data_IF_072115066777
#
_entry.id   IF_072115066777
#
_cell.length_a   1.000
_cell.length_b   1.000
_cell.length_c   1.000
_cell.angle_alpha   90.00
_cell.angle_beta   90.00
_cell.angle_gamma   90.00
#
_symmetry.space_group_name_H-M   'P 1'
#
loop_
_entity.id
_entity.type
_entity.pdbx_description
1 polymer ?
#
# COMPACT_ATOMS: atom_id res chain seq x y z
N UNK A 1 2.75 44.15 31.22
CA UNK A 1 3.08 43.55 28.99
C UNK A 1 4.36 42.18 29.66
N UNK A 2 3.90 41.78 30.93
CA UNK A 2 4.87 40.28 31.27
C UNK A 2 4.10 39.65 32.23
N UNK A 3 2.82 39.93 32.10
CA UNK A 3 2.05 38.93 33.19
C UNK A 3 2.44 37.12 32.76
N UNK A 4 2.58 36.19 33.80
CA UNK A 4 2.43 34.74 33.42
C UNK A 4 1.48 34.38 32.20
N UNK A 5 0.30 34.37 32.30
CA UNK A 5 -0.58 34.53 31.47
C UNK A 5 -0.15 34.79 29.67
N UNK A 6 0.63 36.25 29.75
CA UNK A 6 1.28 36.26 28.48
C UNK A 6 2.49 35.38 27.97
N UNK A 7 3.28 34.89 28.59
CA UNK A 7 4.10 34.03 28.67
C UNK A 7 4.06 32.36 28.49
N UNK A 8 2.77 31.80 29.00
CA UNK A 8 1.80 30.81 28.81
C UNK A 8 1.18 30.97 27.24
N UNK A 9 0.54 31.94 26.66
CA UNK A 9 0.28 32.06 25.48
C UNK A 9 1.30 32.09 24.44
N UNK A 10 2.67 33.32 24.57
CA UNK A 10 3.15 32.85 23.88
C UNK A 10 4.08 31.23 23.58
N UNK A 11 4.07 30.48 24.49
CA UNK A 11 4.19 29.25 24.55
C UNK A 11 3.67 28.22 24.03
N UNK A 12 2.68 28.45 24.06
CA UNK A 12 1.31 27.69 22.96
C UNK A 12 1.20 28.28 21.69
N UNK A 13 1.21 29.41 21.41
CA UNK A 13 1.40 30.06 20.15
C UNK A 13 2.53 29.47 19.53
N UNK A 14 3.69 29.25 20.36
CA UNK A 14 4.94 28.98 19.35
C UNK A 14 4.53 27.20 19.17
N UNK A 15 4.09 26.66 20.30
CA UNK A 15 4.31 25.11 20.08
C UNK A 15 3.08 25.06 19.06
N UNK A 16 2.46 25.35 18.97
CA UNK A 16 1.02 25.51 17.52
C UNK A 16 1.81 26.01 16.02
N UNK A 17 2.55 26.68 16.09
CA UNK A 17 3.15 27.14 14.80
C UNK A 17 4.18 26.04 14.71
N UNK A 18 4.94 25.25 15.27
CA UNK A 18 6.00 24.30 15.15
C UNK A 18 4.86 22.91 14.44
N UNK A 19 4.05 22.81 15.79
CA UNK A 19 2.89 21.13 14.89
C UNK A 19 2.66 21.69 13.27
N UNK A 20 2.35 23.19 13.10
CA UNK A 20 1.71 23.47 11.70
C UNK A 20 2.66 23.26 10.55
N UNK A 21 3.45 24.22 11.10
CA UNK A 21 4.75 23.71 10.41
C UNK A 21 5.25 22.15 10.01
N UNK A 22 5.69 21.62 11.02
CA UNK A 22 6.02 19.81 10.44
C UNK A 22 4.44 19.26 10.15
N UNK A 23 3.38 19.30 10.17
CA UNK A 23 1.75 19.25 9.33
C UNK A 23 2.40 19.15 8.09
N UNK A 24 2.50 20.65 7.54
CA UNK A 24 2.43 21.01 6.51
C UNK A 24 3.68 20.49 5.68
N UNK A 25 5.13 20.41 6.36
CA UNK A 25 5.75 19.66 5.93
C UNK A 25 5.97 18.34 5.32
N UNK A 26 5.03 17.75 6.33
CA UNK A 26 4.53 15.76 5.93
C UNK A 26 3.92 15.91 5.15
N UNK A 27 2.72 16.96 4.94
CA UNK A 27 1.80 16.93 4.15
C UNK A 27 2.45 17.01 2.28
N UNK A 28 3.41 18.36 2.47
CA UNK A 28 3.89 18.45 1.23
C UNK A 28 5.05 16.97 0.80
N UNK A 29 5.76 16.77 1.50
CA UNK A 29 6.61 15.01 1.31
C UNK A 29 6.07 14.35 0.93
N UNK A 30 4.35 14.29 1.19
CA UNK A 30 3.91 13.63 0.40
C UNK A 30 3.09 12.92 -0.76
N UNK A 31 3.24 14.92 -0.59
CA UNK A 31 2.39 15.38 -2.31
C UNK A 31 3.40 15.30 -3.62
N UNK A 32 4.56 15.72 -2.66
CA UNK A 32 5.73 15.06 -3.83
C UNK A 32 6.14 13.27 -4.55
N UNK A 33 5.74 12.81 -3.59
CA UNK A 33 5.98 11.31 -4.18
C UNK A 33 5.13 10.50 -5.47
N UNK A 34 5.26 9.93 -6.38
CA UNK A 34 4.83 9.01 -7.18
C UNK A 34 5.08 8.03 -7.27
N UNK A 35 4.32 6.74 -6.87
CA UNK A 35 3.76 5.96 -6.15
C UNK A 35 3.63 4.96 -7.44
N UNK A 36 4.01 5.54 -8.66
CA UNK A 36 4.24 4.52 -10.03
C UNK A 36 5.73 3.70 -9.96
N UNK A 37 5.22 2.38 -9.87
CA UNK A 37 5.97 1.06 -9.96
C UNK A 37 6.15 0.61 -11.04
N UNK A 38 6.65 -0.03 -12.51
CA UNK A 38 6.54 -1.05 -13.02
C UNK A 38 6.55 -2.50 -12.59
N UNK A 39 5.65 -3.03 -12.21
CA UNK A 39 5.42 -4.36 -11.58
C UNK A 39 5.91 -5.54 -12.80
N UNK A 40 7.42 -5.73 -12.72
CA UNK A 40 7.20 -7.46 -13.55
C UNK A 40 6.76 -8.53 -12.97
N UNK A 41 5.68 -8.65 -13.75
CA UNK A 41 4.79 -10.02 -13.54
C UNK A 41 5.46 -11.22 -14.54
N UNK A 42 5.78 -12.15 -13.89
CA UNK A 42 6.57 -12.86 -14.32
C UNK A 42 5.71 -14.58 -14.46
N UNK A 43 4.81 -14.92 -15.10
CA UNK A 43 4.08 -16.17 -14.72
C UNK A 43 4.64 -17.67 -15.73
N UNK A 44 5.35 -18.13 -14.88
CA UNK A 44 6.17 -18.77 -15.15
C UNK A 44 5.50 -20.44 -15.08
N UNK A 45 5.39 -20.48 -16.29
CA UNK A 45 4.88 -22.26 -16.57
C UNK A 45 3.27 -22.51 -15.91
N UNK A 46 2.52 -21.94 -16.66
CA UNK A 46 0.97 -22.90 -16.58
C UNK A 46 0.82 -24.01 -16.90
N UNK A 47 0.66 -24.87 -15.34
CA UNK A 47 0.77 -26.27 -15.92
C UNK A 47 -0.70 -26.60 -15.60
N UNK A 48 -1.33 -26.91 -17.03
CA UNK A 48 -3.27 -27.56 -16.96
C UNK A 48 -2.42 -29.24 -16.52
N UNK A 49 -2.95 -29.07 -15.42
CA UNK A 49 -3.08 -30.94 -15.44
C UNK A 49 -4.24 -30.97 -14.85
N UNK A 50 -4.61 -32.39 -15.99
CA UNK A 50 -6.39 -32.90 -15.75
C UNK A 50 -6.21 -33.30 -14.63
N UNK A 51 -6.70 -33.45 -13.25
CA UNK A 51 -6.83 -33.73 -11.85
C UNK A 51 -8.53 -34.51 -12.10
N UNK A 52 -8.46 -35.76 -11.15
CA UNK A 52 -9.42 -36.67 -10.92
C UNK A 52 -10.63 -35.59 -9.89
N UNK A 53 -11.66 -35.63 -10.13
CA UNK A 53 -12.69 -35.02 -9.53
C UNK A 53 -13.22 -35.98 -8.29
N UNK A 54 -12.65 -35.50 -6.77
CA UNK A 54 -13.21 -36.19 -6.24
C UNK A 54 -14.05 -35.61 -5.78
N UNK A 55 -15.35 -35.07 -6.50
CA UNK A 55 -17.10 -34.67 -5.93
C UNK A 55 -17.78 -35.90 -6.45
N UNK A 56 -18.76 -36.07 -6.11
CA UNK A 56 -19.91 -37.16 -5.03
C UNK A 56 -21.21 -36.66 -6.88
N UNK A 57 -21.14 -35.61 -7.43
CA UNK A 57 -21.94 -35.73 -8.69
C UNK A 57 -21.14 -35.75 -9.78
N UNK A 58 -21.83 -36.62 -11.01
CA UNK A 58 -21.20 -36.82 -11.71
C UNK A 58 -21.09 -35.86 -13.41
N UNK A 59 -21.14 -34.49 -12.95
CA UNK A 59 -20.72 -33.41 -13.93
C UNK A 59 -19.19 -33.50 -14.27
N UNK A 60 -18.75 -34.05 -15.80
CA UNK A 60 -17.41 -33.60 -15.53
C UNK A 60 -16.98 -32.21 -15.70
N UNK A 61 -16.72 -31.62 -15.02
CA UNK A 61 -15.72 -29.78 -14.80
C UNK A 61 -14.66 -30.02 -15.52
N UNK A 62 -13.82 -29.53 -16.48
CA UNK A 62 -12.82 -29.13 -16.49
C UNK A 62 -11.99 -28.34 -15.59
N UNK A 63 -11.25 -29.40 -14.81
CA UNK A 63 -10.68 -27.95 -13.59
C UNK A 63 -9.08 -28.07 -13.95
N UNK A 64 -8.95 -26.47 -14.80
CA UNK A 64 -7.55 -26.45 -14.76
C UNK A 64 -7.04 -25.44 -13.62
N UNK A 65 -5.71 -25.64 -12.70
CA UNK A 65 -5.04 -24.84 -11.85
C UNK A 65 -3.80 -24.11 -12.73
N UNK A 66 -4.21 -22.15 -12.34
CA UNK A 66 -3.21 -21.98 -12.74
C UNK A 66 -1.96 -21.20 -11.54
N UNK A 67 -0.81 -21.74 -11.66
CA UNK A 67 -0.09 -21.45 -11.30
C UNK A 67 0.64 -19.79 -11.32
N UNK A 68 0.73 -18.94 -11.27
CA UNK A 68 0.98 -17.81 -11.13
C UNK A 68 2.07 -17.59 -9.74
N UNK A 69 3.16 -17.22 -10.20
CA UNK A 69 4.70 -16.95 -9.37
C UNK A 69 4.59 -15.62 -9.86
N UNK A 70 4.24 -14.18 -8.87
CA UNK A 70 4.49 -13.06 -8.80
C UNK A 70 5.72 -12.57 -8.07
N UNK A 71 6.37 -12.32 -8.73
CA UNK A 71 7.65 -11.43 -8.28
C UNK A 71 7.32 -9.80 -8.05
N UNK A 72 7.44 -9.20 -6.65
CA UNK A 72 7.29 -7.34 -7.38
C UNK A 72 8.20 -6.90 -6.09
N UNK A 73 8.61 -6.03 -6.58
CA UNK A 73 9.77 -5.26 -5.37
C UNK A 73 9.06 -3.73 -5.18
N UNK A 74 8.58 -3.90 -3.95
CA UNK A 74 7.50 -3.03 -2.90
C UNK A 74 8.29 -2.18 -1.90
N UNK A 75 9.21 -2.43 -2.64
CA UNK A 75 10.38 -1.33 -1.45
C UNK A 75 10.43 0.19 -1.90
N UNK A 76 10.32 0.53 -2.82
CA UNK A 76 9.63 2.00 -2.78
C UNK A 76 8.16 2.88 -2.99
N UNK A 77 7.49 1.78 -2.29
CA UNK A 77 6.05 2.05 -2.12
C UNK A 77 5.59 1.82 -0.59
N UNK A 78 6.79 1.37 0.18
CA UNK A 78 6.46 1.65 1.85
C UNK A 78 7.14 2.85 2.62
N UNK A 79 6.41 3.59 3.01
CA UNK A 79 6.53 4.98 3.27
C UNK A 79 6.12 4.96 5.19
N UNK A 80 6.97 6.54 5.53
CA UNK A 80 6.57 6.42 6.62
C UNK A 80 4.82 7.14 6.86
N UNK A 81 4.47 7.44 5.85
CA UNK A 81 2.98 7.78 6.20
C UNK A 81 1.68 6.86 5.57
N UNK A 82 2.47 5.86 4.50
CA UNK A 82 1.26 4.38 4.48
C UNK A 82 0.67 3.51 5.40
N UNK A 83 -0.20 3.63 5.52
CA UNK A 83 -1.07 2.56 6.46
C UNK A 83 -1.35 1.12 5.92
N UNK A 84 -1.86 1.32 4.39
CA UNK A 84 -2.09 0.16 4.01
C UNK A 84 -2.04 0.09 2.54
N UNK A 85 -1.26 -0.87 1.57
CA UNK A 85 -1.18 -1.35 -0.09
C UNK A 85 -2.38 -2.62 -0.12
N UNK A 86 -2.78 -1.88 -1.37
CA UNK A 86 -3.96 -3.04 -2.04
C UNK A 86 -3.49 -3.04 -3.29
N UNK A 87 -3.07 -4.63 -3.39
CA UNK A 87 -3.01 -5.10 -4.55
C UNK A 87 -3.75 -5.80 -5.01
N UNK A 88 -4.16 -5.31 -6.76
CA UNK A 88 -5.27 -6.00 -7.44
C UNK A 88 -4.40 -6.98 -8.28
N UNK A 89 -4.92 -7.87 -9.06
CA UNK A 89 -4.87 -8.86 -10.20
C UNK A 89 -5.51 -9.11 -10.76
N UNK A 90 -5.56 -8.50 -11.80
CA UNK A 90 -7.01 -8.59 -12.73
C UNK A 90 -6.43 -9.42 -14.24
N UNK A 91 -6.91 -10.90 -14.08
CA UNK A 91 -7.14 -11.36 -15.53
C UNK A 91 -8.06 -11.05 -16.48
N UNK A 92 -7.56 -10.77 -17.63
CA UNK A 92 -8.54 -10.39 -18.80
C UNK A 92 -8.25 -11.57 -19.72
#
# INVERSE_FOLDING_TARGET
>A
MHTFINRLNNLFAFTVIVFAVLTIGVFLSTYFKQYHETLRTTANKPIVKHMIEFLVNRKKNDLGILQLDLDMYLNSLFDWNIKELFLYLIAE
#
